data_IF_547007012483
#
_entry.id   IF_547007012483
#
_cell.length_a   1.000
_cell.length_b   1.000
_cell.length_c   1.000
_cell.angle_alpha   90.00
_cell.angle_beta   90.00
_cell.angle_gamma   90.00
#
_symmetry.space_group_name_H-M   'P 1'
#
loop_
_entity.id
_entity.type
_entity.pdbx_description
1 polymer ?
#
# COMPACT_ATOMS: atom_id res chain seq x y z
N UNK A 1 -1.03 -26.74 21.34
CA UNK A 1 -0.41 -26.85 20.13
C UNK A 1 -0.78 -25.63 19.81
N UNK A 2 -2.50 -26.16 19.25
CA UNK A 2 -3.64 -24.89 18.65
C UNK A 2 -3.49 -23.66 18.97
N UNK A 3 -3.71 -23.70 20.81
CA UNK A 3 -3.60 -22.48 21.39
C UNK A 3 -1.87 -21.44 21.41
N UNK A 4 -1.28 -21.81 20.86
CA UNK A 4 0.28 -21.67 21.12
C UNK A 4 0.12 -20.50 19.62
N UNK A 5 -0.08 -21.67 18.53
CA UNK A 5 0.31 -21.09 16.81
C UNK A 5 -0.75 -20.11 16.85
N UNK A 6 -2.19 -20.24 17.59
CA UNK A 6 -3.04 -19.06 17.23
C UNK A 6 -2.49 -17.61 18.26
N UNK A 7 -2.03 -17.85 19.60
CA UNK A 7 -1.32 -16.97 20.07
C UNK A 7 -0.13 -16.31 19.17
N UNK A 8 0.77 -16.76 18.76
CA UNK A 8 1.30 -16.71 17.94
C UNK A 8 1.15 -15.88 16.62
N UNK A 9 -0.02 -16.21 16.38
CA UNK A 9 -0.05 -15.51 14.82
C UNK A 9 -0.80 -13.62 15.26
N UNK A 10 -1.80 -14.13 16.46
CA UNK A 10 -2.02 -12.42 17.15
C UNK A 10 -0.95 -11.69 17.05
N UNK A 11 0.20 -12.57 17.86
CA UNK A 11 1.96 -11.39 18.48
C UNK A 11 1.91 -10.87 16.90
N UNK A 12 1.82 -11.60 15.54
CA UNK A 12 2.40 -11.24 14.34
C UNK A 12 1.61 -10.83 13.53
N UNK A 13 0.21 -10.33 14.16
CA UNK A 13 -0.59 -9.20 13.60
C UNK A 13 -0.50 -8.43 13.93
N UNK A 14 -0.64 -8.07 15.67
CA UNK A 14 -0.50 -7.13 16.53
C UNK A 14 0.42 -5.92 16.02
N UNK A 15 1.64 -6.95 16.13
CA UNK A 15 3.25 -6.02 15.85
C UNK A 15 3.44 -5.80 14.98
N UNK A 16 2.69 -6.61 13.64
CA UNK A 16 2.88 -6.36 12.12
C UNK A 16 2.26 -5.44 11.62
N UNK A 17 0.97 -5.07 11.84
CA UNK A 17 0.29 -4.14 11.55
C UNK A 17 0.57 -3.02 11.95
N UNK A 18 1.37 -2.33 12.93
CA UNK A 18 1.65 -1.45 13.53
C UNK A 18 0.79 -0.40 14.15
N UNK A 19 0.27 -1.44 15.27
CA UNK A 19 -0.59 -0.64 15.88
C UNK A 19 -0.31 0.56 16.78
N UNK A 20 1.07 0.68 17.02
CA UNK A 20 1.31 2.09 17.09
C UNK A 20 0.75 2.93 16.74
N UNK A 21 0.81 3.20 15.40
CA UNK A 21 1.24 4.06 13.92
C UNK A 21 -0.68 4.02 14.10
N UNK A 22 -1.36 3.65 14.66
CA UNK A 22 -3.20 3.62 15.40
C UNK A 22 -3.10 5.04 15.92
N UNK A 23 -2.16 5.16 16.45
CA UNK A 23 -2.23 6.51 17.51
C UNK A 23 -2.50 5.64 19.20
N UNK A 24 -2.75 4.45 19.18
CA UNK A 24 -2.69 3.56 20.47
C UNK A 24 -1.90 3.69 21.15
N UNK A 25 -2.16 4.12 22.30
CA UNK A 25 -1.28 4.07 23.43
C UNK A 25 -1.21 3.38 24.48
N UNK A 26 -1.23 1.80 23.79
CA UNK A 26 -1.32 0.83 24.90
C UNK A 26 -0.17 -0.59 24.59
N UNK A 27 -0.07 -1.06 25.33
CA UNK A 27 0.97 -2.07 25.61
C UNK A 27 0.51 -3.18 24.38
N UNK A 28 1.32 -3.28 23.58
CA UNK A 28 0.99 -4.43 22.05
C UNK A 28 0.45 -5.84 22.75
N UNK A 29 1.39 -6.13 24.21
CA UNK A 29 1.11 -7.04 24.93
C UNK A 29 -0.70 -7.85 25.25
N UNK A 30 -1.04 -6.40 26.11
CA UNK A 30 -2.23 -6.20 26.43
C UNK A 30 -2.93 -6.56 25.47
N UNK A 31 -3.15 -5.85 24.04
CA UNK A 31 -3.95 -6.44 23.14
C UNK A 31 -3.83 -7.81 22.73
N UNK A 32 -2.72 -8.41 22.29
CA UNK A 32 -2.74 -9.80 22.05
C UNK A 32 -3.28 -10.48 22.95
N UNK A 33 -2.88 -10.22 24.36
CA UNK A 33 -4.07 -11.12 25.74
C UNK A 33 -5.33 -11.13 25.62
N UNK A 34 -5.90 -9.74 24.92
CA UNK A 34 -7.44 -9.35 25.34
C UNK A 34 -7.92 -10.36 23.49
N UNK A 35 -7.07 -10.17 22.79
CA UNK A 35 -7.81 -10.88 21.26
C UNK A 35 -7.61 -12.23 21.33
N UNK A 36 -6.35 -12.70 22.39
CA UNK A 36 -6.26 -14.35 22.52
C UNK A 36 -7.89 -14.87 23.16
N UNK A 37 -8.04 -13.83 24.14
CA UNK A 37 -9.09 -14.30 25.06
C UNK A 37 -10.10 -13.80 24.89
N UNK A 38 -10.30 -13.03 23.92
CA UNK A 38 -12.02 -12.39 23.33
C UNK A 38 -12.27 -12.95 22.01
N UNK A 39 -11.34 -13.21 20.97
CA UNK A 39 -11.20 -14.01 19.84
C UNK A 39 -13.01 -15.14 19.29
N UNK A 40 -13.62 -14.77 18.89
CA UNK A 40 -14.55 -15.82 18.72
C UNK A 40 -14.51 -16.64 18.08
N UNK A 41 -13.98 -16.63 16.95
CA UNK A 41 -13.37 -17.23 15.84
C UNK A 41 -11.46 -17.21 15.76
N UNK A 42 -11.30 -18.73 15.91
CA UNK A 42 -9.85 -18.69 15.99
C UNK A 42 -8.96 -19.09 14.75
N UNK A 43 -9.47 -17.65 13.83
CA UNK A 43 -9.02 -17.82 12.20
C UNK A 43 -8.11 -16.31 12.09
N UNK A 44 -7.02 -15.84 11.25
CA UNK A 44 -6.70 -14.98 11.08
C UNK A 44 -7.69 -14.04 10.82
N UNK A 45 -8.90 -13.92 10.07
CA UNK A 45 -10.46 -13.07 9.94
C UNK A 45 -10.57 -12.44 11.09
N UNK A 46 -10.48 -13.80 12.04
CA UNK A 46 -11.05 -13.62 13.71
C UNK A 46 -10.12 -12.07 14.35
N UNK A 47 -8.87 -12.72 14.31
CA UNK A 47 -8.08 -11.51 14.81
C UNK A 47 -7.62 -10.37 14.18
N UNK A 48 -8.02 -10.41 13.16
CA UNK A 48 -8.43 -9.13 12.07
C UNK A 48 -9.47 -8.20 12.51
N UNK A 49 -10.50 -8.95 12.53
CA UNK A 49 -11.65 -8.13 13.03
C UNK A 49 -11.80 -7.96 14.74
N UNK A 50 -11.16 -8.66 15.36
CA UNK A 50 -10.74 -8.22 16.79
C UNK A 50 -9.99 -6.96 16.67
N UNK A 51 -8.86 -6.43 15.86
CA UNK A 51 -7.81 -5.83 16.19
C UNK A 51 -8.48 -4.54 15.86
N UNK A 52 -9.64 -4.19 14.66
CA UNK A 52 -10.44 -3.11 13.66
C UNK A 52 -11.50 -2.81 14.81
N UNK A 53 -12.44 -3.95 15.44
CA UNK A 53 -13.14 -3.78 16.33
C UNK A 53 -12.79 -2.70 17.89
N UNK A 54 -11.59 -3.30 18.24
CA UNK A 54 -10.84 -2.75 19.56
C UNK A 54 -10.66 -1.09 19.28
N UNK A 55 -10.01 -1.57 18.03
CA UNK A 55 -9.70 0.34 17.57
C UNK A 55 -10.50 0.83 17.58
N UNK A 56 -12.04 0.66 16.95
CA UNK A 56 -13.38 1.18 16.40
C UNK A 56 -13.68 1.83 17.86
N UNK A 57 -13.86 0.80 18.92
CA UNK A 57 -14.24 0.62 20.40
C UNK A 57 -13.34 2.18 21.37
N UNK A 58 -12.26 2.41 20.78
CA UNK A 58 -11.40 3.59 20.75
C UNK A 58 -11.27 4.65 20.42
N UNK A 59 -11.87 5.16 19.20
CA UNK A 59 -12.14 5.73 18.60
C UNK A 59 -13.53 6.15 18.49
N UNK A 60 -14.17 6.33 19.76
CA UNK A 60 -15.54 7.19 20.00
C UNK A 60 -16.37 5.61 19.84
N UNK A 61 -15.58 4.61 19.85
CA UNK A 61 -17.37 3.16 19.90
C UNK A 61 -17.84 3.36 18.05
N UNK A 62 -17.44 3.42 17.46
CA UNK A 62 -17.83 3.16 16.32
C UNK A 62 -18.30 1.60 15.82
N UNK A 63 -18.94 1.45 15.56
CA UNK A 63 -19.88 0.13 15.17
C UNK A 63 -19.40 -0.29 13.70
N UNK A 64 -18.51 0.11 13.49
CA UNK A 64 -18.18 -0.15 11.48
C UNK A 64 -16.58 0.48 11.76
N UNK A 65 -15.85 -0.33 11.09
CA UNK A 65 -14.37 -0.23 10.82
C UNK A 65 -13.96 -0.25 8.73
N UNK A 66 -13.09 0.22 8.62
CA UNK A 66 -12.70 0.23 7.47
C UNK A 66 -11.22 0.04 7.20
N UNK A 67 -10.45 -0.36 6.26
CA UNK A 67 -8.83 -0.53 6.29
C UNK A 67 -8.68 0.32 4.77
N UNK A 68 -7.58 1.18 5.11
CA UNK A 68 -7.30 1.61 3.49
C UNK A 68 -5.48 0.80 3.25
N UNK A 69 -5.11 0.21 2.61
CA UNK A 69 -3.68 -0.68 2.54
C UNK A 69 -3.80 -0.28 0.63
N UNK A 70 -2.61 0.29 0.26
CA UNK A 70 -2.43 0.02 -1.71
C UNK A 70 -2.49 -1.06 -1.87
N UNK A 71 -2.13 -2.33 -1.11
CA UNK A 71 -1.68 -3.68 -1.17
C UNK A 71 -3.15 -4.66 -1.58
N UNK A 72 -4.62 -4.02 -1.42
CA UNK A 72 -5.69 -4.92 -1.04
C UNK A 72 -6.47 -5.20 -1.94
N UNK A 73 -5.67 -4.52 -3.13
CA UNK A 73 -6.57 -4.70 -4.75
C UNK A 73 -6.02 -6.04 -5.23
N UNK A 74 -4.80 -6.91 -4.50
CA UNK A 74 -4.31 -7.80 -5.06
C UNK A 74 -4.71 -8.95 -4.92
N UNK A 75 -5.64 -9.06 -3.04
CA UNK A 75 -5.66 -9.82 -1.92
C UNK A 75 -7.42 -9.87 -2.19
N UNK A 76 -8.57 -9.20 -2.75
CA UNK A 76 -9.70 -9.22 -3.24
C UNK A 76 -10.47 -10.25 -2.68
N UNK A 77 -9.95 -11.32 -3.48
CA UNK A 77 -10.36 -12.74 -3.48
C UNK A 77 -10.08 -12.95 -1.98
N UNK A 78 -9.17 -12.95 -1.12
CA UNK A 78 -8.99 -13.39 0.30
C UNK A 78 -9.92 -12.74 1.05
N UNK A 79 -10.15 -11.73 0.84
CA UNK A 79 -10.74 -10.57 1.00
C UNK A 79 -12.46 -10.78 1.64
N UNK A 80 -12.70 -11.42 0.25
CA UNK A 80 -13.95 -11.96 -0.07
C UNK A 80 -14.21 -13.40 0.95
N UNK A 81 -13.14 -14.24 0.56
CA UNK A 81 -13.29 -15.24 1.44
C UNK A 81 -13.53 -15.01 2.59
N UNK A 82 -12.98 -14.39 3.51
CA UNK A 82 -12.76 -13.92 4.93
C UNK A 82 -14.23 -12.99 5.66
N UNK A 83 -14.60 -12.16 4.47
CA UNK A 83 -15.29 -10.88 4.48
C UNK A 83 -16.33 -11.20 3.25
N UNK A 84 -16.83 -12.10 3.22
CA UNK A 84 -18.21 -12.03 1.93
C UNK A 84 -18.97 -10.80 1.76
N UNK A 85 -19.55 -10.10 2.68
CA UNK A 85 -20.18 -8.61 2.38
C UNK A 85 -19.19 -7.89 2.44
N UNK A 86 -17.51 -7.76 1.98
CA UNK A 86 -16.90 -6.52 2.45
C UNK A 86 -16.95 -5.70 0.66
N UNK A 87 -17.32 -4.14 1.59
CA UNK A 87 -17.05 -3.31 0.44
C UNK A 87 -15.90 -2.47 -0.04
N UNK A 88 -15.90 -2.61 -1.38
CA UNK A 88 -14.77 -1.90 -1.80
C UNK A 88 -14.73 -1.24 -2.57
N UNK A 89 -14.09 0.33 -2.07
CA UNK A 89 -13.73 1.58 -2.81
C UNK A 89 -12.52 1.62 -3.76
N UNK A 90 -12.31 1.70 -5.02
CA UNK A 90 -11.03 1.90 -5.58
C UNK A 90 -10.97 3.00 -6.14
N UNK A 91 -10.06 3.42 -5.46
CA UNK A 91 -9.60 5.23 -5.90
C UNK A 91 -8.53 5.02 -7.12
N UNK A 92 -8.60 5.60 -8.26
CA UNK A 92 -7.84 5.74 -9.08
C UNK A 92 -7.68 7.24 -9.67
N UNK A 93 -6.40 7.38 -10.05
CA UNK A 93 -6.26 9.04 -10.49
C UNK A 93 -5.16 8.64 -11.80
N UNK A 94 -5.16 10.09 -12.59
CA UNK A 94 -4.31 10.00 -13.73
C UNK A 94 -2.56 9.11 -13.27
N UNK A 95 -2.33 7.85 -14.23
CA UNK A 95 -1.31 7.21 -14.15
C UNK A 95 -0.30 8.07 -14.36
N UNK A 96 -0.48 9.25 -14.69
CA UNK A 96 0.86 10.21 -14.93
C UNK A 96 0.93 10.87 -14.16
N UNK A 97 -0.52 11.64 -13.55
CA UNK A 97 -0.12 12.33 -11.77
C UNK A 97 0.39 11.38 -11.06
N UNK A 98 0.04 10.08 -11.19
CA UNK A 98 0.73 9.14 -10.10
C UNK A 98 2.13 8.86 -9.52
N UNK A 99 2.68 8.52 -11.07
CA UNK A 99 3.66 8.24 -11.30
C UNK A 99 4.89 9.10 -11.27
N UNK A 100 4.27 10.63 -11.32
CA UNK A 100 5.07 11.81 -11.30
C UNK A 100 5.42 11.58 -9.76
N UNK A 101 4.27 11.70 -9.10
CA UNK A 101 4.68 11.88 -7.29
C UNK A 101 5.24 10.55 -7.14
N UNK A 102 4.97 9.38 -7.50
CA UNK A 102 6.03 8.18 -7.02
C UNK A 102 7.21 8.58 -7.68
N UNK A 103 7.62 8.94 -8.41
CA UNK A 103 9.80 9.63 -9.08
C UNK A 103 10.11 10.01 -8.26
N UNK A 104 9.02 10.62 -7.41
CA UNK A 104 9.60 11.67 -6.17
C UNK A 104 9.83 11.06 -4.72
N UNK A 105 9.09 10.07 -4.39
CA UNK A 105 8.80 9.59 -3.37
C UNK A 105 9.80 8.29 -3.08
N UNK A 106 10.35 8.60 -1.78
CA UNK A 106 11.33 7.32 -1.28
C UNK A 106 10.99 6.20 -1.49
N UNK A 107 10.22 5.95 -2.00
CA UNK A 107 9.30 4.23 -1.74
C UNK A 107 8.83 4.00 -3.20
N UNK A 108 8.64 4.24 -4.32
CA UNK A 108 8.42 4.72 -5.07
C UNK A 108 9.49 4.18 -6.65
N UNK A 109 8.83 3.30 -7.69
CA UNK A 109 9.92 3.16 -8.98
C UNK A 109 10.66 4.52 -9.03
N UNK A 110 11.81 3.90 -9.79
CA UNK A 110 12.48 5.09 -9.75
C UNK A 110 12.84 5.11 -11.16
N UNK A 111 11.91 5.13 -12.18
CA UNK A 111 12.07 5.00 -13.67
C UNK A 111 10.25 5.08 -14.23
N UNK A 112 10.42 5.93 -14.96
CA UNK A 112 8.54 6.23 -15.79
C UNK A 112 8.26 4.97 -16.25
N UNK A 113 9.20 4.15 -16.34
CA UNK A 113 8.67 3.01 -17.53
C UNK A 113 8.24 1.99 -16.36
N UNK A 114 8.98 1.58 -14.77
CA UNK A 114 8.20 1.18 -14.25
C UNK A 114 7.31 1.51 -13.02
N UNK A 115 7.35 2.72 -13.27
CA UNK A 115 6.18 3.37 -12.84
C UNK A 115 4.63 3.11 -13.44
N UNK A 116 4.83 3.16 -14.79
CA UNK A 116 3.79 2.71 -15.71
C UNK A 116 3.70 1.65 -15.60
N UNK A 117 4.32 0.26 -15.45
CA UNK A 117 3.93 -0.88 -15.32
C UNK A 117 3.56 -1.22 -14.02
N UNK A 118 3.47 -0.62 -12.41
CA UNK A 118 3.31 -0.35 -11.41
C UNK A 118 1.78 0.30 -11.61
N UNK A 119 1.44 1.00 -11.72
CA UNK A 119 0.11 1.77 -12.20
C UNK A 119 -0.65 0.74 -13.26
N UNK A 120 -0.34 0.40 -14.30
CA UNK A 120 -0.97 -0.43 -15.21
C UNK A 120 -1.49 -2.36 -14.68
N UNK A 121 -0.49 -2.43 -13.63
CA UNK A 121 -0.34 -3.78 -12.42
C UNK A 121 -1.83 -3.59 -11.61
N UNK A 122 -1.65 -2.53 -10.92
CA UNK A 122 -2.77 -1.98 -10.13
C UNK A 122 -4.37 -1.97 -11.39
N UNK A 123 -4.42 -1.14 -12.36
CA UNK A 123 -5.76 -1.20 -13.06
C UNK A 123 -6.19 -2.38 -13.49
N UNK A 124 -4.76 -3.70 -13.81
CA UNK A 124 -5.51 -5.04 -14.21
C UNK A 124 -6.13 -5.83 -13.23
N UNK A 125 -5.16 -5.78 -12.06
CA UNK A 125 -5.77 -6.60 -10.70
C UNK A 125 -6.79 -6.10 -10.20
N UNK A 126 -7.46 -5.07 -10.40
CA UNK A 126 -9.24 -4.85 -10.36
C UNK A 126 -10.18 -5.15 -11.18
N UNK A 127 -9.58 -5.28 -12.52
CA UNK A 127 -10.41 -5.45 -13.44
C UNK A 127 -11.06 -6.36 -13.88
N UNK A 128 -10.97 -7.83 -13.39
CA UNK A 128 -11.95 -9.12 -13.21
C UNK A 128 -13.13 -8.54 -11.98
N UNK A 129 -12.66 -7.76 -10.60
CA UNK A 129 -13.38 -7.29 -9.33
C UNK A 129 -14.32 -6.18 -9.85
N UNK A 130 -14.05 -5.33 -10.69
CA UNK A 130 -15.24 -4.97 -11.08
C UNK A 130 -16.45 -5.16 -12.35
N UNK A 131 -16.07 -6.45 -12.88
CA UNK A 131 -16.88 -7.11 -13.62
C UNK A 131 -17.64 -8.70 -12.50
N UNK A 132 -16.94 -8.59 -11.65
CA UNK A 132 -17.94 -9.96 -10.96
C UNK A 132 -18.73 -9.43 -9.95
N UNK A 133 -18.05 -8.10 -8.99
CA UNK A 133 -18.98 -7.47 -7.97
C UNK A 133 -19.68 -6.44 -8.68
N UNK A 134 -20.52 -6.60 -7.78
CA UNK A 134 -21.98 -5.75 -8.06
C UNK A 134 -22.08 -4.72 -7.79
N UNK A 135 -22.45 -3.19 -7.61
CA UNK A 135 -22.82 -1.98 -7.44
C UNK A 135 -22.75 -1.52 -5.65
N UNK A 136 -23.11 -2.50 -5.02
CA UNK A 136 -23.53 -3.07 -3.74
C UNK A 136 -22.41 -2.99 -3.17
N UNK A 137 -21.34 -3.73 -3.74
CA UNK A 137 -20.05 -4.51 -3.60
C UNK A 137 -18.68 -3.47 -3.84
N UNK A 138 -18.73 -2.68 -5.66
CA UNK A 138 -17.63 -2.32 -5.46
C UNK A 138 -18.48 -0.77 -6.24
N UNK A 139 -17.47 0.26 -5.83
CA UNK A 139 -17.45 1.62 -6.14
C UNK A 139 -16.35 1.78 -6.70
N UNK A 140 -16.10 2.45 -8.00
CA UNK A 140 -15.02 3.11 -8.47
C UNK A 140 -15.29 4.69 -8.33
N UNK A 141 -13.73 5.08 -7.76
CA UNK A 141 -14.09 6.69 -7.69
C UNK A 141 -12.67 7.59 -8.48
N UNK A 142 -13.05 8.16 -9.17
CA UNK A 142 -11.83 9.27 -9.63
C UNK A 142 -11.38 10.23 -8.42
N UNK A 143 -10.04 10.22 -8.37
CA UNK A 143 -9.13 11.23 -7.43
C UNK A 143 -9.43 12.63 -7.97
N UNK A 144 -9.67 12.57 -8.95
CA UNK A 144 -10.02 14.21 -10.17
C UNK A 144 -11.82 14.43 -9.48
N UNK A 145 -12.21 14.04 -9.60
CA UNK A 145 -13.59 14.06 -9.48
C UNK A 145 -14.00 14.23 -7.77
N UNK A 146 -13.32 13.84 -6.90
CA UNK A 146 -13.07 13.92 -5.35
C UNK A 146 -12.72 14.88 -5.19
N UNK A 147 -11.43 15.86 -5.92
CA UNK A 147 -10.97 17.35 -5.23
C UNK A 147 -11.50 17.54 -5.87
N UNK A 148 -12.23 17.71 -6.94
CA UNK A 148 -13.55 18.60 -7.53
C UNK A 148 -14.53 19.24 -7.25
N UNK A 149 -14.95 18.33 -6.40
CA UNK A 149 -16.08 18.13 -5.99
C UNK A 149 -16.20 17.49 -4.89
N UNK A 150 -16.03 17.48 -3.47
CA UNK A 150 -15.63 16.80 -2.37
C UNK A 150 -16.76 16.27 -1.85
N UNK A 151 -17.80 17.43 -1.58
CA UNK A 151 -19.14 16.68 -1.06
C UNK A 151 -20.31 16.11 -2.06
N UNK A 152 -19.95 16.27 -3.24
CA UNK A 152 -20.83 15.39 -4.15
C UNK A 152 -20.14 13.86 -3.75
N UNK A 153 -18.81 13.82 -4.10
CA UNK A 153 -18.33 12.05 -3.97
C UNK A 153 -18.22 12.00 -2.69
N UNK A 154 -18.25 12.42 -1.82
CA UNK A 154 -18.69 11.68 -0.44
C UNK A 154 -19.59 11.25 0.20
N UNK A 155 -20.68 12.20 -0.33
CA UNK A 155 -21.97 12.10 -0.51
C UNK A 155 -22.72 10.39 -0.84
N UNK A 156 -21.80 10.55 -2.33
CA UNK A 156 -22.02 9.47 -2.86
C UNK A 156 -20.98 8.20 -2.67
N UNK A 157 -20.04 8.03 -1.64
CA UNK A 157 -19.42 7.47 -0.65
C UNK A 157 -19.93 6.69 0.40
N UNK A 158 -20.96 7.81 1.04
CA UNK A 158 -21.47 7.18 2.21
C UNK A 158 -22.87 6.92 2.03
N UNK A 159 -23.29 6.82 0.91
CA UNK A 159 -24.71 5.94 0.05
C UNK A 159 -24.28 4.65 -0.15
N UNK A 160 -23.09 4.70 -0.56
CA UNK A 160 -22.70 3.43 -1.16
C UNK A 160 -22.24 2.42 0.10
N UNK A 161 -21.81 3.30 1.42
CA UNK A 161 -21.49 2.51 2.38
C UNK A 161 -22.80 2.46 3.22
N UNK A 162 -24.09 2.73 2.99
CA UNK A 162 -24.79 3.13 4.04
C UNK A 162 -24.76 3.96 5.09
N UNK A 163 -24.11 5.06 4.83
CA UNK A 163 -23.32 5.98 6.30
C UNK A 163 -23.82 7.33 5.90
N UNK A 164 -24.24 7.93 6.77
CA UNK A 164 -24.47 9.27 6.90
C UNK A 164 -23.64 10.12 6.62
N UNK A 165 -23.38 10.90 5.39
CA UNK A 165 -22.71 12.19 5.44
C UNK A 165 -22.69 13.35 6.60
N UNK A 166 -21.20 13.70 6.45
CA UNK A 166 -21.42 14.69 7.56
C UNK A 166 -20.72 15.91 6.99
N UNK A 167 -20.88 16.75 7.03
CA UNK A 167 -19.81 18.50 6.57
C UNK A 167 -18.49 17.77 6.88
N UNK A 168 -18.22 17.24 8.40
CA UNK A 168 -16.85 17.65 8.72
C UNK A 168 -16.00 16.78 8.28
N UNK A 169 -16.30 15.80 7.51
CA UNK A 169 -15.60 14.70 6.40
C UNK A 169 -14.40 15.40 5.77
N UNK A 170 -14.65 16.89 5.75
CA UNK A 170 -14.12 18.29 4.40
C UNK A 170 -13.06 18.53 5.64
N UNK A 171 -12.71 18.19 6.88
CA UNK A 171 -12.00 18.85 7.41
C UNK A 171 -11.07 17.94 8.12
N UNK A 172 -11.00 16.91 7.60
CA UNK A 172 -9.85 15.60 8.02
C UNK A 172 -8.67 16.20 7.85
N UNK A 173 -7.95 17.11 7.84
CA UNK A 173 -6.81 17.77 7.89
C UNK A 173 -6.89 18.39 9.17
N UNK A 174 -7.66 18.89 10.00
CA UNK A 174 -7.56 19.40 11.17
C UNK A 174 -7.75 18.20 12.21
N UNK A 175 -7.59 17.06 11.90
CA UNK A 175 -7.36 15.82 12.71
C UNK A 175 -5.71 15.84 13.03
N UNK A 176 -5.62 15.28 14.17
CA UNK A 176 -4.31 14.90 15.10
C UNK A 176 -3.47 14.42 13.93
N UNK A 177 -3.97 12.76 13.61
CA UNK A 177 -3.74 12.07 12.66
C UNK A 177 -3.00 13.05 11.43
N UNK A 178 -3.90 13.65 10.42
CA UNK A 178 -3.68 14.19 9.71
C UNK A 178 -2.47 15.68 9.72
N UNK A 179 -2.36 15.96 11.06
CA UNK A 179 -1.33 16.98 11.55
C UNK A 179 -0.05 16.49 11.47
N UNK A 180 -0.05 15.27 12.07
CA UNK A 180 1.08 14.59 12.27
C UNK A 180 1.75 13.86 11.15
N UNK A 181 1.08 13.40 10.26
CA UNK A 181 1.34 12.49 8.87
C UNK A 181 1.89 13.52 8.11
N UNK A 182 0.89 14.80 8.39
CA UNK A 182 1.26 16.14 7.10
C UNK A 182 2.86 16.62 7.39
N UNK A 183 3.46 16.28 8.32
CA UNK A 183 5.05 16.79 8.61
C UNK A 183 5.92 16.14 7.67
N UNK A 184 5.46 15.05 7.24
CA UNK A 184 6.39 13.88 6.44
C UNK A 184 6.74 14.65 5.04
N UNK A 185 7.67 14.39 4.18
CA UNK A 185 7.61 14.53 2.67
C UNK A 185 6.59 14.18 2.38
N UNK A 186 6.26 12.69 1.95
CA UNK A 186 5.30 12.23 1.21
C UNK A 186 4.13 12.94 1.35
N UNK A 187 3.76 12.80 3.14
CA UNK A 187 2.28 13.32 3.47
C UNK A 187 1.88 14.75 3.58
N UNK A 188 2.65 15.69 3.07
CA UNK A 188 2.61 17.06 3.46
C UNK A 188 0.84 17.64 2.91
N UNK A 189 0.22 16.80 1.82
CA UNK A 189 -0.72 17.02 1.57
C UNK A 189 -2.08 16.84 2.61
N UNK A 190 -1.93 16.25 3.34
CA UNK A 190 -2.67 15.58 4.53
C UNK A 190 -2.73 16.86 5.61
N UNK A 191 -1.98 17.84 5.75
CA UNK A 191 -2.01 18.91 6.12
C UNK A 191 -2.67 19.67 5.95
N UNK A 192 -3.91 20.12 4.30
CA UNK A 192 -4.20 21.21 4.06
C UNK A 192 -5.43 20.43 3.40
N UNK A 193 -6.78 21.45 3.45
CA UNK A 193 -8.23 20.95 2.35
C UNK A 193 -7.59 20.30 1.20
N UNK A 194 -8.47 19.19 0.18
CA UNK A 194 -8.53 19.26 -0.93
C UNK A 194 -8.54 19.97 -2.18
N UNK A 195 -7.45 19.71 -3.01
CA UNK A 195 -7.46 20.76 -3.94
C UNK A 195 -6.41 20.18 -5.29
N UNK A 196 -7.95 20.25 -5.74
CA UNK A 196 -7.35 19.75 -7.78
C UNK A 196 -5.70 20.87 -8.35
N UNK A 197 -5.09 21.20 -7.44
CA UNK A 197 -3.93 21.28 -8.23
C UNK A 197 -2.52 20.59 -8.45
N UNK A 198 -3.25 19.61 -8.34
CA UNK A 198 -2.11 18.11 -8.39
C UNK A 198 -3.16 16.98 -9.18
N UNK A 199 -4.11 17.94 -10.08
CA UNK A 199 -4.46 17.73 -11.25
C UNK A 199 -4.06 18.24 -12.84
N UNK A 200 -3.63 16.60 -13.57
CA UNK A 200 -2.34 17.29 -14.78
C UNK A 200 -1.06 17.76 -14.25
N UNK A 201 -0.57 17.49 -12.93
CA UNK A 201 1.15 18.09 -12.96
C UNK A 201 2.33 17.35 -13.90
N UNK A 202 1.28 16.31 -14.39
CA UNK A 202 2.58 15.00 -15.41
C UNK A 202 2.95 16.21 -16.29
N UNK A 203 1.87 17.07 -17.12
CA UNK A 203 2.41 17.91 -18.34
C UNK A 203 3.82 19.03 -17.35
N UNK A 204 3.92 19.23 -16.21
CA UNK A 204 5.17 20.12 -16.09
C UNK A 204 5.91 19.49 -15.73
N UNK A 205 5.90 18.02 -15.26
CA UNK A 205 7.18 17.38 -14.53
C UNK A 205 7.60 16.13 -14.78
N UNK A 206 6.73 15.42 -16.10
CA UNK A 206 6.98 14.36 -16.88
C UNK A 206 7.51 15.13 -18.45
N UNK A 207 8.72 14.87 -18.81
CA UNK A 207 9.15 15.30 -19.90
C UNK A 207 8.72 14.41 -21.36
N UNK A 208 8.34 14.73 -22.53
CA UNK A 208 7.48 14.42 -23.95
C UNK A 208 8.02 13.37 -23.64
N UNK A 209 9.58 13.08 -23.72
CA UNK A 209 10.18 11.33 -23.54
C UNK A 209 8.95 10.01 -22.40
N UNK A 210 8.99 11.20 -21.17
CA UNK A 210 8.59 9.87 -19.99
C UNK A 210 6.97 9.89 -20.42
N UNK A 211 6.46 10.79 -20.85
CA UNK A 211 4.85 10.74 -21.37
C UNK A 211 4.53 9.60 -21.93
N UNK A 212 5.72 9.71 -23.44
CA UNK A 212 5.38 8.58 -24.14
C UNK A 212 5.99 7.02 -23.84
N UNK A 213 6.85 6.86 -22.94
CA UNK A 213 6.97 5.62 -22.39
C UNK A 213 5.84 5.62 -21.45
N UNK A 214 5.22 6.12 -20.59
CA UNK A 214 4.25 6.16 -19.93
C UNK A 214 3.11 5.27 -21.11
N UNK A 215 2.57 5.81 -21.99
CA UNK A 215 1.59 5.86 -23.54
C UNK A 215 2.25 4.46 -23.98
N UNK A 216 3.29 3.87 -24.13
CA UNK A 216 3.88 2.59 -24.93
C UNK A 216 3.25 1.37 -23.43
N UNK A 217 3.44 1.82 -21.78
CA UNK A 217 3.61 0.86 -21.02
C UNK A 217 1.87 0.67 -20.68
N UNK A 218 1.17 1.75 -20.17
CA UNK A 218 -0.18 1.42 -19.35
C UNK A 218 -0.89 2.13 -20.59
N UNK A 219 -0.76 2.91 -21.44
CA UNK A 219 -1.82 3.81 -22.59
C UNK A 219 -3.33 2.90 -22.82
N UNK A 220 -3.61 1.53 -22.90
CA UNK A 220 -4.34 0.58 -23.02
C UNK A 220 -5.46 0.95 -21.82
N UNK A 221 -4.46 1.27 -19.96
CA UNK A 221 -5.11 1.03 -19.34
C UNK A 221 -5.25 2.57 -19.02
N UNK A 222 -4.60 3.47 -19.34
CA UNK A 222 -4.88 4.53 -19.41
C UNK A 222 -6.70 5.20 -19.58
N UNK A 223 -6.91 4.25 -21.07
CA UNK A 223 -7.82 4.73 -21.75
C UNK A 223 -9.09 4.18 -21.13
N UNK A 224 -8.90 2.42 -20.74
CA UNK A 224 -9.89 2.11 -19.90
C UNK A 224 -10.14 2.57 -18.58
N UNK A 225 -9.34 3.67 -18.06
CA UNK A 225 -9.72 4.29 -16.93
C UNK A 225 -10.33 5.62 -17.38
N UNK A 226 -10.73 6.18 -18.44
CA UNK A 226 -11.27 7.11 -19.02
C UNK A 226 -10.55 8.32 -18.83
N UNK A 227 -8.91 8.31 -19.44
CA UNK A 227 -8.25 9.69 -19.25
C UNK A 227 -7.32 9.29 -20.46
N UNK A 228 -7.23 10.46 -21.36
CA UNK A 228 -6.94 10.77 -22.88
C UNK A 228 -5.61 10.60 -22.95
N UNK A 229 -4.96 9.85 -23.96
CA UNK A 229 -3.94 9.69 -24.24
C UNK A 229 -3.59 10.77 -25.53
N UNK A 230 -2.42 11.77 -24.86
CA UNK A 230 -2.10 12.98 -25.40
C UNK A 230 -0.64 13.23 -26.51
N UNK A 231 -0.37 12.17 -26.60
CA UNK A 231 0.85 11.53 -26.98
C UNK A 231 1.19 10.14 -27.61
N UNK A 232 1.95 10.24 -28.43
CA UNK A 232 2.12 9.07 -29.50
C UNK A 232 3.08 7.79 -28.53
N UNK A 233 2.86 7.01 -28.24
CA UNK A 233 3.72 5.77 -27.89
C UNK A 233 5.24 6.10 -28.35
N UNK A 234 6.23 5.77 -27.41
CA UNK A 234 7.37 5.50 -28.13
C UNK A 234 7.74 4.19 -28.19
N UNK A 235 8.59 3.62 -29.31
CA UNK A 235 9.29 2.39 -29.44
C UNK A 235 10.18 1.99 -28.48
N UNK A 236 9.91 1.02 -27.65
CA UNK A 236 10.50 0.26 -27.06
C UNK A 236 10.80 -1.07 -26.96
N UNK A 237 12.22 -1.55 -26.90
CA UNK A 237 12.76 -2.76 -27.13
C UNK A 237 12.44 -3.67 -25.96
N UNK A 238 12.28 -4.79 -25.79
CA UNK A 238 12.62 -5.63 -24.37
C UNK A 238 13.48 -5.88 -23.69
N UNK A 239 14.99 -5.34 -24.72
CA UNK A 239 15.95 -5.09 -24.09
C UNK A 239 16.08 -3.74 -23.42
N UNK A 240 15.64 -2.99 -23.74
CA UNK A 240 14.85 -1.45 -23.15
C UNK A 240 14.05 -2.05 -21.45
N UNK A 241 13.23 -2.60 -21.91
CA UNK A 241 11.91 -2.65 -21.09
C UNK A 241 13.11 -3.33 -20.02
N UNK A 242 13.85 -4.45 -19.92
CA UNK A 242 14.83 -5.17 -18.92
C UNK A 242 15.39 -4.17 -18.14
N UNK A 243 16.39 -3.23 -19.11
CA UNK A 243 17.56 -2.12 -18.18
C UNK A 243 16.69 -1.21 -17.68
N UNK A 244 15.56 -0.85 -17.87
CA UNK A 244 14.38 -0.12 -17.05
C UNK A 244 14.26 -0.93 -15.95
N UNK A 245 13.53 -2.31 -15.63
CA UNK A 245 13.78 -3.04 -14.58
C UNK A 245 14.83 -3.21 -13.67
N UNK A 246 16.20 -2.95 -14.11
CA UNK A 246 17.21 -3.63 -13.94
C UNK A 246 17.68 -2.39 -12.71
N UNK A 247 17.65 -1.34 -13.74
CA UNK A 247 18.31 0.21 -13.35
C UNK A 247 17.59 0.76 -11.90
N UNK A 248 16.25 0.10 -11.71
CA UNK A 248 14.99 0.39 -10.93
C UNK A 248 15.32 -0.42 -9.74
N UNK A 249 14.97 -1.96 -9.93
CA UNK A 249 16.00 -2.16 -8.98
C UNK A 249 16.99 -2.72 -8.17
N UNK A 250 18.31 -1.45 -9.14
CA UNK A 250 19.33 -1.22 -8.45
C UNK A 250 19.31 0.64 -7.42
N UNK A 251 19.09 1.00 -8.13
CA UNK A 251 18.36 2.63 -7.77
C UNK A 251 17.51 2.55 -6.51
N UNK A 252 16.49 1.41 -6.31
CA UNK A 252 15.69 1.76 -5.17
C UNK A 252 16.38 0.28 -3.99
N UNK A 253 17.25 -0.42 -4.34
CA UNK A 253 18.16 -1.27 -3.40
C UNK A 253 19.02 -0.28 -2.68
N UNK A 254 19.52 0.96 -3.68
CA UNK A 254 20.52 1.75 -2.77
C UNK A 254 19.88 2.81 -2.36
N UNK A 255 18.34 3.22 -2.70
CA UNK A 255 17.77 4.44 -1.86
C UNK A 255 17.25 3.84 -0.58
N UNK A 256 16.63 2.89 -0.34
CA UNK A 256 15.77 2.19 0.74
C UNK A 256 17.43 2.63 1.77
N UNK A 257 17.80 3.96 2.22
CA UNK A 257 18.15 4.40 3.27
C UNK A 257 16.78 4.78 4.55
N UNK A 258 17.00 3.20 5.29
CA UNK A 258 15.85 4.09 6.69
C UNK A 258 15.54 4.81 6.81
N UNK A 259 14.89 6.01 6.69
CA UNK A 259 15.13 6.99 7.42
C UNK A 259 14.92 7.04 9.32
N UNK A 260 15.26 7.90 9.74
CA UNK A 260 15.32 7.11 11.34
C UNK A 260 14.31 6.49 12.11
N UNK A 261 12.73 6.89 11.05
CA UNK A 261 11.32 5.97 11.86
C UNK A 261 11.26 4.74 11.31
N UNK A 262 12.29 4.11 10.74
CA UNK A 262 12.14 2.72 9.73
C UNK A 262 13.12 2.08 10.75
N UNK A 263 13.82 2.37 11.62
CA UNK A 263 14.42 1.34 12.47
C UNK A 263 13.69 0.61 13.20
N UNK A 264 12.82 1.22 14.05
CA UNK A 264 11.51 0.39 14.44
C UNK A 264 10.73 -1.15 13.39
N UNK A 265 10.64 -0.82 12.13
CA UNK A 265 10.50 -1.41 11.06
C UNK A 265 11.30 -2.49 10.54
N UNK A 266 12.63 -2.37 10.96
CA UNK A 266 13.54 -3.15 10.99
C UNK A 266 13.66 -4.30 12.19
N UNK A 267 13.79 -3.35 13.18
CA UNK A 267 13.77 -4.66 14.51
C UNK A 267 12.73 -5.53 14.60
N UNK A 268 11.37 -4.66 14.05
CA UNK A 268 10.25 -5.56 13.98
C UNK A 268 10.27 -7.08 13.03
N UNK A 269 11.07 -6.57 12.05
CA UNK A 269 11.39 -7.54 10.78
C UNK A 269 12.04 -8.62 11.01
N UNK A 270 13.17 -7.78 11.97
CA UNK A 270 14.27 -9.19 11.89
C UNK A 270 13.75 -9.57 13.34
N UNK A 271 13.00 -9.26 14.43
CA UNK A 271 12.32 -10.09 15.48
C UNK A 271 11.39 -11.19 14.81
N UNK A 272 10.18 -10.54 13.97
CA UNK A 272 9.57 -11.68 13.22
C UNK A 272 10.13 -13.28 12.18
N UNK A 273 11.28 -12.51 11.71
CA UNK A 273 12.09 -13.23 10.96
C UNK A 273 12.64 -14.16 11.91
N UNK A 274 13.61 -13.75 13.02
CA UNK A 274 14.11 -14.53 13.86
C UNK A 274 13.12 -15.78 14.46
N UNK A 275 11.66 -15.51 14.84
CA UNK A 275 10.51 -16.00 15.57
C UNK A 275 10.36 -17.05 14.57
N UNK A 276 10.26 -16.58 12.98
CA UNK A 276 10.18 -18.03 12.01
C UNK A 276 11.22 -18.85 12.16
N UNK A 277 12.48 -18.13 12.19
CA UNK A 277 13.85 -19.43 12.38
C UNK A 277 13.66 -20.12 13.52
N UNK A 278 13.28 -19.34 14.63
CA UNK A 278 13.30 -20.02 15.60
C UNK A 278 12.19 -21.28 15.93
N UNK A 279 10.45 -21.33 15.08
CA UNK A 279 10.12 -22.10 14.61
C UNK A 279 10.21 -23.28 13.64
N UNK A 280 10.75 -23.01 12.80
CA UNK A 280 11.33 -24.04 11.94
C UNK A 280 12.52 -24.62 12.35
N UNK A 281 13.06 -24.32 13.43
CA UNK A 281 14.20 -25.56 14.05
C UNK A 281 13.48 -26.11 15.14
N UNK A 282 12.40 -25.39 15.77
CA UNK A 282 11.61 -26.71 16.69
C UNK A 282 10.22 -27.01 15.80
N UNK A 283 10.75 -27.32 14.57
CA UNK A 283 9.63 -28.11 13.93
C UNK A 283 8.14 -27.82 13.96
N UNK A 284 7.77 -26.36 14.38
CA UNK A 284 6.33 -25.68 14.95
C UNK A 284 5.65 -24.96 13.54
N UNK A 285 7.08 -25.05 12.88
CA UNK A 285 6.30 -24.03 11.52
C UNK A 285 6.57 -24.80 10.21
N UNK A 286 5.87 -25.05 9.73
CA UNK A 286 5.94 -25.65 7.75
C UNK A 286 5.71 -24.56 6.66
N UNK A 287 6.85 -24.46 5.78
CA UNK A 287 6.71 -23.44 4.94
C UNK A 287 5.22 -23.43 3.60
N UNK A 288 4.86 -24.66 4.11
CA UNK A 288 3.18 -25.10 3.54
C UNK A 288 2.35 -24.11 4.39
N UNK A 289 2.16 -23.84 5.28
CA UNK A 289 1.07 -22.63 6.19
C UNK A 289 1.14 -21.55 5.53
N UNK A 290 2.10 -21.13 4.92
CA UNK A 290 2.19 -19.81 4.58
C UNK A 290 1.50 -19.87 3.18
N UNK A 291 0.67 -18.81 3.18
CA UNK A 291 -0.40 -18.44 2.27
C UNK A 291 0.91 -17.74 1.10
N UNK A 292 0.37 -18.55 0.00
CA UNK A 292 1.23 -18.24 -1.50
C UNK A 292 0.98 -16.49 -1.90
N UNK A 293 2.25 -16.09 -1.44
CA UNK A 293 2.02 -14.47 -2.47
C UNK A 293 1.26 -14.55 -3.51
N UNK A 294 0.07 -13.68 -4.02
CA UNK A 294 -0.72 -13.95 -5.37
C UNK A 294 0.30 -12.16 -5.97
N UNK A 295 1.40 -12.01 -5.34
CA UNK A 295 2.18 -11.28 -5.85
C UNK A 295 2.93 -11.65 -7.08
N UNK A 296 2.70 -11.34 -8.61
CA UNK A 296 3.43 -11.14 -9.32
C UNK A 296 5.22 -11.19 -9.13
N UNK A 297 5.51 -12.48 -9.39
CA UNK A 297 7.33 -12.47 -9.20
C UNK A 297 8.36 -11.27 -9.80
N UNK A 298 9.05 -10.54 -9.48
CA UNK A 298 9.34 -9.46 -9.49
C UNK A 298 8.68 -8.44 -9.07
N UNK A 299 7.57 -8.34 -8.66
CA UNK A 299 6.70 -7.38 -8.04
C UNK A 299 7.80 -6.07 -7.02
N UNK A 300 7.77 -4.93 -6.86
CA UNK A 300 8.82 -4.45 -6.13
C UNK A 300 8.19 -4.74 -4.24
N UNK A 301 7.12 -5.10 -4.32
CA UNK A 301 6.85 -5.46 -2.83
C UNK A 301 6.75 -6.77 -2.29
N UNK A 302 6.97 -7.86 -3.31
CA UNK A 302 7.65 -9.38 -2.86
C UNK A 302 9.09 -9.39 -2.33
N UNK A 303 9.45 -8.36 -2.83
CA UNK A 303 10.78 -8.63 -1.95
C UNK A 303 11.05 -7.86 -0.75
N UNK A 304 10.16 -7.03 -0.61
CA UNK A 304 9.82 -6.46 1.06
C UNK A 304 9.22 -7.14 1.80
N UNK A 305 8.28 -8.03 1.20
CA UNK A 305 7.93 -9.19 1.88
C UNK A 305 8.61 -10.77 2.52
N UNK A 306 9.50 -10.76 1.35
CA UNK A 306 10.23 -12.37 1.21
C UNK A 306 11.66 -12.09 2.87
N UNK A 307 11.51 -11.27 3.21
CA UNK A 307 12.29 -11.03 4.93
C UNK A 307 14.07 -11.41 3.90
N UNK A 308 14.73 -11.80 5.28
CA UNK A 308 16.21 -11.77 5.11
C UNK A 308 16.91 -11.87 3.50
N UNK A 309 16.96 -12.59 3.43
CA UNK A 309 17.50 -12.52 2.45
C UNK A 309 17.49 -11.86 0.71
N UNK A 310 16.80 -10.91 0.75
CA UNK A 310 16.01 -9.93 0.16
C UNK A 310 16.80 -8.47 0.35
N UNK A 311 16.64 -8.23 2.02
CA UNK A 311 17.25 -7.66 3.45
C UNK A 311 18.82 -7.29 3.08
N UNK A 312 19.50 -8.98 3.07
CA UNK A 312 20.77 -8.96 2.66
C UNK A 312 21.80 -8.13 1.62
N UNK A 313 20.60 -8.53 0.42
CA UNK A 313 21.32 -8.27 -0.76
C UNK A 313 21.18 -7.00 -0.82
N UNK A 314 20.10 -6.37 -0.38
CA UNK A 314 19.78 -4.41 0.14
C UNK A 314 20.75 -3.91 0.59
N UNK A 315 21.60 -4.87 1.78
CA UNK A 315 22.40 -3.94 2.43
C UNK A 315 23.51 -4.48 1.83
N UNK A 316 24.13 -5.40 0.90
CA UNK A 316 25.04 -4.81 0.12
C UNK A 316 24.99 -3.89 -1.08
N UNK A 317 24.05 -4.09 -1.92
CA UNK A 317 23.64 -2.77 -3.18
C UNK A 317 23.42 -1.78 -2.35
N UNK A 318 23.30 -1.19 -0.95
CA UNK A 318 23.22 -0.24 -0.35
C UNK A 318 25.00 0.44 -0.20
N UNK A 319 25.34 -0.62 0.37
CA UNK A 319 26.89 -0.63 0.65
C UNK A 319 27.67 -0.40 -1.03
N UNK A 320 27.30 -0.79 -1.93
CA UNK A 320 28.00 -0.35 -2.99
C UNK A 320 27.73 0.88 -3.75
N UNK A 321 26.20 1.13 -3.42
CA UNK A 321 26.26 2.79 -3.91
C UNK A 321 27.03 3.56 -3.11
N UNK A 322 27.06 3.72 -1.70
CA UNK A 322 27.65 4.47 -0.78
C UNK A 322 29.04 4.43 -1.74
N UNK A 323 29.82 3.72 -2.04
CA UNK A 323 30.80 3.91 -2.63
C UNK A 323 30.86 4.55 -4.35
N UNK A 324 29.88 4.57 -4.89
CA UNK A 324 30.08 5.10 -6.41
C UNK A 324 29.22 6.62 -5.99
N UNK A 325 28.31 6.54 -5.07
CA UNK A 325 27.26 8.27 -5.40
C UNK A 325 28.44 9.33 -4.75
N UNK A 326 29.18 8.92 -2.88
CA UNK A 326 30.66 9.22 -2.89
C UNK A 326 31.87 9.90 -3.00
N UNK A 327 32.01 9.35 -4.49
CA UNK A 327 33.06 9.80 -5.46
C UNK A 327 32.41 10.41 -6.60
N UNK A 328 31.48 10.43 -7.03
CA UNK A 328 30.64 11.57 -7.98
C UNK A 328 29.99 12.79 -7.74
N UNK A 329 30.08 13.06 -5.84
CA UNK A 329 29.67 14.31 -5.39
C UNK A 329 31.26 15.03 -5.23
N UNK A 330 32.19 14.55 -5.66
CA UNK A 330 33.84 15.42 -5.21
C UNK A 330 34.02 15.87 -6.70
#
# INVERSE_FOLDING_TARGET
RKDENFRTLAEEMVFGLKTPFWGMKVNPRTIVDEIVSDCKERSFAGIYCAMHERYAKTDGNKPRWGEKTPHNLFFVKEILEDFPNAQFIFITRDGRDASADYLESAFGPTNIFCAAESWALCQNAVRPWRKKLDASQWMDLKYEDLVRDPAKMLKRTCEFLDEQYSPAMHEFFKGDIAKARGTTKDHKPLGHATSDKYIGIYKNLLSLRDQRIFATVAGKELKEAGYALDVEPAKITEEQAELYRELDGRIRAATLEAPEGHIVYESYNDWLIDQREERKRKGIWKDADMPKSQFPIGHPHEEAIMGQRAWRKWKEALSIKRRYVGKAAL
#
